data_IF_980178607557
#
_entry.id   IF_980178607557
#
_cell.length_a   1.000
_cell.length_b   1.000
_cell.length_c   1.000
_cell.angle_alpha   90.00
_cell.angle_beta   90.00
_cell.angle_gamma   90.00
#
_symmetry.space_group_name_H-M   'P 1'
#
loop_
_entity.id
_entity.type
_entity.pdbx_description
1 polymer ?
#
# COMPACT_ATOMS: atom_id res chain seq x y z
N UNK A 1 -6.79 -1.17 4.27
CA UNK A 1 -7.87 -0.95 5.61
C UNK A 1 -8.48 0.72 5.46
N UNK A 2 -10.19 0.26 4.80
CA UNK A 2 -10.17 1.92 4.59
C UNK A 2 -10.66 2.35 5.93
N UNK A 3 -10.44 3.92 6.24
CA UNK A 3 -10.97 4.50 7.27
C UNK A 3 -10.49 4.28 8.59
N UNK A 4 -9.40 3.72 8.29
CA UNK A 4 -8.35 3.23 9.52
C UNK A 4 -8.23 4.59 10.28
N UNK A 5 -8.25 5.80 10.38
CA UNK A 5 -8.20 7.20 11.01
C UNK A 5 -9.39 7.12 11.95
N UNK A 6 -10.35 6.05 11.57
CA UNK A 6 -11.31 6.70 12.49
C UNK A 6 -11.47 5.69 13.67
N UNK A 7 -10.34 4.86 13.66
CA UNK A 7 -10.56 3.51 14.61
C UNK A 7 -9.32 3.80 15.99
N UNK A 8 -9.47 2.83 16.66
CA UNK A 8 -8.66 2.63 17.76
C UNK A 8 -7.45 2.35 17.35
N UNK A 9 -6.43 1.98 17.53
CA UNK A 9 -4.95 1.84 16.87
C UNK A 9 -5.19 0.40 17.73
N UNK A 10 -5.64 -0.07 18.83
CA UNK A 10 -5.97 -1.66 19.27
C UNK A 10 -6.65 -2.66 18.33
N UNK A 11 -7.71 -1.34 17.62
CA UNK A 11 -8.99 -2.35 16.35
C UNK A 11 -7.98 -2.57 15.37
N UNK A 12 -7.33 -1.61 14.87
CA UNK A 12 -6.42 -1.22 13.85
C UNK A 12 -5.75 -2.75 13.73
N UNK A 13 -4.88 -2.51 14.44
CA UNK A 13 -3.59 -3.55 14.93
C UNK A 13 -4.30 -5.22 15.25
N UNK A 14 -5.32 -5.36 15.58
CA UNK A 14 -5.67 -6.48 16.03
C UNK A 14 -6.69 -7.19 14.72
N UNK A 15 -7.52 -6.16 13.70
CA UNK A 15 -7.59 -6.51 12.40
C UNK A 15 -6.45 -7.01 11.50
N UNK A 16 -5.14 -6.33 11.51
CA UNK A 16 -4.16 -6.33 10.55
C UNK A 16 -3.58 -7.94 11.05
N UNK A 17 -3.82 -8.13 12.31
CA UNK A 17 -2.76 -9.43 12.92
C UNK A 17 -1.50 -9.40 13.19
N UNK A 18 -1.20 -8.02 13.67
CA UNK A 18 -0.27 -6.90 13.99
C UNK A 18 0.39 -7.40 15.32
N UNK A 19 1.38 -7.71 15.66
CA UNK A 19 1.82 -7.39 17.37
C UNK A 19 2.79 -5.99 17.41
N UNK A 20 2.15 -5.08 18.18
CA UNK A 20 2.95 -3.78 17.83
C UNK A 20 4.16 -3.85 18.92
N UNK A 21 4.66 -4.95 19.15
CA UNK A 21 6.19 -4.96 19.50
C UNK A 21 6.93 -5.54 18.65
N UNK A 22 6.80 -6.40 17.97
CA UNK A 22 7.17 -7.47 16.68
C UNK A 22 6.76 -7.54 15.58
N UNK A 23 5.98 -6.53 15.39
CA UNK A 23 5.30 -6.39 13.74
C UNK A 23 4.99 -7.67 12.87
N UNK A 24 4.70 -7.93 11.80
CA UNK A 24 4.71 -8.72 11.33
C UNK A 24 5.46 -10.10 11.04
N UNK A 25 5.09 -11.00 11.18
CA UNK A 25 6.27 -12.59 10.72
C UNK A 25 6.48 -12.34 8.99
N UNK A 26 7.63 -12.71 8.84
CA UNK A 26 7.93 -12.88 6.98
C UNK A 26 6.78 -13.96 6.59
N UNK A 27 5.94 -14.87 6.80
CA UNK A 27 5.57 -15.64 6.55
C UNK A 27 3.99 -14.21 6.25
N UNK A 28 3.93 -13.83 7.28
CA UNK A 28 2.24 -12.92 7.10
C UNK A 28 2.24 -12.07 6.41
N UNK A 29 4.10 -11.47 6.20
CA UNK A 29 4.70 -10.54 4.99
C UNK A 29 4.23 -11.38 3.13
N UNK A 30 4.86 -12.36 3.25
CA UNK A 30 4.98 -12.91 1.84
C UNK A 30 3.31 -13.37 1.72
N UNK A 31 2.34 -13.69 2.68
CA UNK A 31 0.80 -14.10 2.60
C UNK A 31 -0.04 -12.58 2.13
N UNK A 32 0.07 -11.30 2.79
CA UNK A 32 -0.33 -10.08 2.21
C UNK A 32 0.79 -9.63 1.23
N UNK A 33 1.59 -9.77 0.91
CA UNK A 33 2.33 -9.52 -0.72
C UNK A 33 1.50 -9.99 -1.69
N UNK A 34 1.05 -11.39 -1.11
CA UNK A 34 0.61 -12.02 -2.11
C UNK A 34 -1.19 -11.85 -2.66
N UNK A 35 -1.35 -11.38 -1.80
CA UNK A 35 -3.11 -10.72 -1.46
C UNK A 35 -3.31 -9.27 -2.04
N UNK A 36 -2.08 -8.76 -1.80
CA UNK A 36 -2.75 -7.43 -2.09
C UNK A 36 -1.51 -6.78 -3.21
N UNK A 37 -0.63 -7.74 -3.83
CA UNK A 37 0.31 -7.04 -4.83
C UNK A 37 1.26 -6.24 -3.61
N UNK A 38 2.33 -5.80 -4.86
CA UNK A 38 3.70 -4.87 -4.78
C UNK A 38 3.17 -3.94 -4.00
N UNK A 39 3.21 -2.64 -3.02
CA UNK A 39 2.91 -1.29 -2.75
C UNK A 39 4.11 -0.66 -3.53
N UNK A 40 3.05 -0.49 -4.70
CA UNK A 40 3.73 0.73 -5.96
C UNK A 40 2.50 1.22 -6.68
N UNK A 41 2.80 2.63 -7.02
CA UNK A 41 1.76 2.54 -8.25
C UNK A 41 1.98 1.45 -9.67
N UNK A 42 0.68 1.62 -10.27
CA UNK A 42 0.70 0.53 -11.47
C UNK A 42 1.82 1.76 -12.72
N UNK A 43 2.72 0.56 -13.07
CA UNK A 43 3.16 1.07 -14.14
C UNK A 43 2.72 2.11 -15.15
N UNK A 44 1.35 1.78 -15.88
CA UNK A 44 0.98 2.47 -16.49
C UNK A 44 -0.67 3.74 -15.88
N UNK A 45 0.22 3.92 -14.82
CA UNK A 45 -0.85 5.00 -14.06
C UNK A 45 0.75 5.78 -14.07
N UNK A 46 2.40 5.66 -13.67
CA UNK A 46 3.12 6.25 -14.02
C UNK A 46 3.55 6.68 -15.84
N UNK A 47 3.44 6.10 -16.16
CA UNK A 47 3.54 6.54 -17.73
C UNK A 47 2.70 7.50 -18.73
N UNK A 48 1.49 7.54 -17.68
CA UNK A 48 0.67 8.63 -18.16
C UNK A 48 0.92 10.24 -17.39
N UNK A 49 1.47 9.72 -16.07
CA UNK A 49 1.65 10.96 -16.14
C UNK A 49 3.09 11.84 -16.48
N UNK A 50 3.71 10.76 -16.92
CA UNK A 50 5.19 11.58 -17.84
C UNK A 50 4.55 12.09 -19.27
N UNK A 51 3.68 11.59 -19.65
CA UNK A 51 3.12 12.03 -21.17
C UNK A 51 2.46 13.51 -21.37
N UNK A 52 2.05 13.96 -20.16
CA UNK A 52 1.07 15.33 -19.84
C UNK A 52 2.44 16.25 -19.95
N UNK A 53 3.98 16.76 -19.63
CA UNK A 53 4.91 17.04 -19.98
C UNK A 53 5.74 17.39 -20.69
N UNK A 54 5.78 17.13 -21.81
CA UNK A 54 6.29 17.60 -22.75
C UNK A 54 5.69 19.04 -23.51
N UNK A 55 6.76 19.66 -23.36
CA UNK A 55 5.92 21.05 -24.16
C UNK A 55 6.19 21.05 -25.41
N UNK A 56 4.76 21.24 -26.25
CA UNK A 56 4.32 21.12 -28.07
C UNK A 56 5.58 22.56 -28.12
N UNK A 57 6.69 21.96 -28.69
CA UNK A 57 7.71 22.84 -29.54
C UNK A 57 6.44 23.90 -30.71
N UNK A 58 6.77 24.81 -30.73
CA UNK A 58 5.61 25.65 -32.19
C UNK A 58 6.24 25.11 -33.36
#
# INVERSE_FOLDING_TARGET
>A
MDNAFAKSNEEVLSTLGVNPTTGLTDEQVSTLQAKHGKNGMSSTTMRRNAAFNLPQSL
#
